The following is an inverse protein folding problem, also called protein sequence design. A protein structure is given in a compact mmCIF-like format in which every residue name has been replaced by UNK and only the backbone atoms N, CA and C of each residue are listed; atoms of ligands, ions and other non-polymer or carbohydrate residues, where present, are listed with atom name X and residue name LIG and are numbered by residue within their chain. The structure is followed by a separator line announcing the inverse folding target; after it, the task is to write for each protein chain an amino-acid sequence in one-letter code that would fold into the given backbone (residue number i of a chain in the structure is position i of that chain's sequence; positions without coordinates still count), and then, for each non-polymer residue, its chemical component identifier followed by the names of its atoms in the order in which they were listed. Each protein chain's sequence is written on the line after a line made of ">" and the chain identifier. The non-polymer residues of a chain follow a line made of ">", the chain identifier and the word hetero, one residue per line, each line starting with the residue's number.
data_IF_292714831650
#
_entry.id   IF_292714831650
#
_cell.length_a   1.000
_cell.length_b   1.000
_cell.length_c   1.000
_cell.angle_alpha   90.00
_cell.angle_beta   90.00
_cell.angle_gamma   90.00
#
_symmetry.space_group_name_H-M   'P 1'
#
loop_
_entity.id
_entity.type
_entity.pdbx_description
1 polymer ?
#
# COMPACT_ATOMS: atom_id res chain seq x y z
N UNK A 1 -1.89 -19.60 9.90
CA UNK A 1 -0.76 -19.29 9.64
C UNK A 1 -0.30 -18.26 9.91
N UNK A 2 1.31 -18.62 9.82
CA UNK A 2 2.19 -17.71 10.54
C UNK A 2 1.96 -15.78 9.52
N UNK A 3 1.74 -15.56 10.09
CA UNK A 3 1.79 -13.31 9.20
C UNK A 3 2.57 -13.43 8.72
N UNK A 4 2.69 -12.96 7.36
CA UNK A 4 3.91 -12.44 6.18
C UNK A 4 4.23 -11.33 6.27
N UNK A 5 5.28 -10.55 6.58
CA UNK A 5 5.65 -9.34 6.67
C UNK A 5 6.34 -9.14 5.20
N UNK A 6 6.01 -7.75 4.87
CA UNK A 6 6.51 -7.28 3.51
C UNK A 6 7.07 -5.68 3.52
N UNK A 7 7.95 -5.66 2.95
CA UNK A 7 8.55 -3.98 2.59
C UNK A 7 8.92 -4.14 1.38
N UNK A 8 8.22 -2.96 0.83
CA UNK A 8 8.24 -2.77 -0.96
C UNK A 8 8.41 -1.10 -1.27
N UNK A 9 9.18 -1.23 -1.72
CA UNK A 9 9.30 -0.08 -2.26
C UNK A 9 8.48 0.36 -3.55
N UNK A 10 7.37 1.14 -3.51
CA UNK A 10 6.77 2.05 -4.53
C UNK A 10 7.63 3.03 -5.28
N UNK A 11 8.12 2.67 -7.11
CA UNK A 11 8.60 3.42 -7.80
C UNK A 11 7.93 4.49 -7.98
N UNK A 12 8.33 5.54 -7.61
CA UNK A 12 8.35 7.00 -8.40
C UNK A 12 9.13 7.39 -9.16
N UNK A 13 8.21 7.75 -10.63
CA UNK A 13 9.10 8.40 -11.49
C UNK A 13 9.08 9.58 -11.33
N UNK A 14 10.51 9.93 -11.61
CA UNK A 14 11.00 11.61 -11.44
C UNK A 14 11.31 12.24 -10.27
N UNK A 15 11.41 11.81 -9.00
CA UNK A 15 11.44 11.93 -7.60
C UNK A 15 12.54 11.48 -7.15
N UNK A 16 12.95 12.80 -6.18
CA UNK A 16 14.21 11.54 -4.99
C UNK A 16 13.11 11.02 -3.91
N UNK A 17 12.01 11.26 -3.86
CA UNK A 17 10.50 10.60 -2.87
C UNK A 17 10.96 9.60 -3.36
N UNK A 18 11.14 8.37 -2.45
CA UNK A 18 10.54 7.13 -2.40
C UNK A 18 9.33 6.98 -1.47
N UNK A 19 8.80 6.55 -1.95
CA UNK A 19 7.20 5.80 -1.34
C UNK A 19 7.92 4.31 -0.66
N UNK A 20 7.18 3.95 0.66
CA UNK A 20 7.65 2.99 1.14
C UNK A 20 6.47 1.86 2.04
N UNK A 21 6.11 0.97 0.62
CA UNK A 21 4.84 -0.10 1.94
C UNK A 21 5.60 -0.77 2.37
N UNK A 22 5.23 -0.94 3.82
CA UNK A 22 5.79 -1.79 4.87
C UNK A 22 4.34 -2.55 5.30
N UNK A 23 4.38 -3.37 5.72
CA UNK A 23 3.67 -4.37 6.77
C UNK A 23 3.16 -5.68 6.50
N UNK A 24 2.24 -6.60 7.37
CA UNK A 24 1.89 -7.43 7.19
C UNK A 24 0.61 -8.55 6.84
N UNK A 25 -0.07 -9.64 6.49
CA UNK A 25 -0.85 -9.94 5.99
C UNK A 25 -0.82 -11.29 6.72
N UNK A 26 -1.76 -11.62 6.93
CA UNK A 26 -2.78 -13.03 7.26
C UNK A 26 -3.39 -13.78 6.67
N UNK A 27 -4.09 -14.37 7.46
CA UNK A 27 -5.36 -15.49 6.28
C UNK A 27 -6.37 -14.39 6.20
N UNK A 28 -6.39 -13.40 7.14
CA UNK A 28 -7.97 -12.78 7.39
C UNK A 28 -7.55 -11.45 7.25
N UNK A 29 -6.67 -10.74 7.73
CA UNK A 29 -6.13 -9.23 7.67
C UNK A 29 -4.85 -8.69 7.00
N UNK A 30 -4.93 -7.48 6.34
CA UNK A 30 -4.17 -7.00 6.06
C UNK A 30 -3.76 -5.40 6.84
N UNK A 31 -2.52 -5.33 7.29
CA UNK A 31 -2.31 -4.72 8.58
C UNK A 31 -0.89 -3.89 7.53
N UNK A 32 -0.87 -2.55 7.29
CA UNK A 32 -0.22 -2.01 6.43
C UNK A 32 0.15 -0.62 6.88
N UNK A 33 1.40 0.33 6.42
CA UNK A 33 1.85 1.28 6.36
C UNK A 33 2.60 1.58 4.94
N UNK A 34 1.71 3.20 4.98
CA UNK A 34 2.45 3.79 3.89
C UNK A 34 3.39 4.64 4.54
N UNK A 35 4.94 4.66 3.96
CA UNK A 35 6.14 5.81 4.29
C UNK A 35 6.02 6.33 3.45
N UNK A 36 6.45 7.97 3.81
CA UNK A 36 7.25 7.97 2.90
C UNK A 36 8.47 8.77 3.12
N UNK A 37 9.25 9.06 2.46
CA UNK A 37 10.76 9.17 2.41
C UNK A 37 10.90 10.83 2.45
N UNK A 38 10.90 11.84 3.68
CA UNK A 38 10.90 12.79 3.59
C UNK A 38 12.43 13.90 3.45
N UNK A 39 12.97 14.73 2.68
CA UNK A 39 13.71 15.35 2.74
C UNK A 39 13.94 15.96 4.45
N UNK A 40 14.88 15.95 4.85
CA UNK A 40 15.29 16.71 6.17
C UNK A 40 14.32 16.20 7.69
N UNK A 41 13.02 15.62 6.98
CA UNK A 41 11.93 14.68 8.24
C UNK A 41 12.57 13.38 8.63
N UNK A 42 12.95 13.16 7.36
CA UNK A 42 13.50 11.32 7.63
C UNK A 42 11.64 10.47 6.75
N UNK A 43 11.48 9.44 7.50
CA UNK A 43 10.64 8.83 7.49
C UNK A 43 9.38 8.75 8.16
N UNK A 44 8.33 9.75 7.46
CA UNK A 44 6.95 9.52 7.54
C UNK A 44 6.23 8.72 7.28
N UNK A 45 5.64 7.93 8.17
CA UNK A 45 3.99 7.43 8.18
C UNK A 45 2.48 7.93 7.43
N UNK A 46 2.54 7.83 6.81
CA UNK A 46 1.28 8.82 6.20
C UNK A 46 -0.49 7.91 6.16
N UNK A 47 0.08 7.31 6.03
CA UNK A 47 -1.20 6.56 6.48
C UNK A 47 -1.54 4.77 6.65
N UNK A 48 -2.07 4.69 7.64
CA UNK A 48 -2.50 3.10 7.83
C UNK A 48 -3.25 2.45 7.36
N UNK A 49 -3.32 1.12 6.60
CA UNK A 49 -4.45 0.54 5.61
C UNK A 49 -4.43 -0.87 6.91
N UNK A 50 -5.88 -0.79 7.12
CA UNK A 50 -6.13 -1.83 7.14
C UNK A 50 -7.41 -2.47 6.75
N UNK A 51 -7.75 -3.76 6.97
CA UNK A 51 -9.17 -4.28 6.51
C UNK A 51 -8.43 -6.20 6.15
N UNK A 52 -10.23 -6.27 5.67
CA UNK A 52 -9.86 -8.03 5.80
C UNK A 52 -9.47 -8.62 4.27
N UNK A 53 -8.77 -9.54 4.60
CA UNK A 53 -8.42 -10.41 3.06
C UNK A 53 -9.37 -10.76 2.54
N UNK A 54 -10.43 -10.49 1.61
CA UNK A 54 -10.90 -11.31 0.75
C UNK A 54 -11.04 -11.08 -0.53
N UNK A 55 -11.57 -12.05 -1.19
CA UNK A 55 -11.22 -11.98 -2.61
C UNK A 55 -12.55 -11.09 -3.26
N UNK A 56 -11.22 -10.18 -4.41
CA UNK A 56 -12.58 -9.09 -4.63
C UNK A 56 -12.37 -7.96 -3.83
N UNK A 57 -12.05 -7.40 -2.44
CA UNK A 57 -11.49 -6.16 -1.81
C UNK A 57 -11.10 -5.38 -2.03
N UNK A 58 -11.56 -4.15 -2.13
CA UNK A 58 -10.87 -2.53 -2.22
C UNK A 58 -10.79 -2.64 -0.78
N UNK A 59 -9.47 -1.86 -0.32
CA UNK A 59 -9.69 -1.01 1.14
C UNK A 59 -8.97 0.40 0.42
N UNK A 60 -10.14 1.33 0.42
CA UNK A 60 -9.41 2.78 0.30
C UNK A 60 -8.99 3.71 1.59
N UNK A 61 -7.75 4.19 1.05
CA UNK A 61 -7.24 5.01 2.25
C UNK A 61 -6.70 6.45 1.79
N UNK A 62 -7.25 7.77 2.71
CA UNK A 62 -6.74 8.68 1.93
C UNK A 62 -5.92 9.46 2.65
N UNK A 63 -4.63 10.00 2.52
CA UNK A 63 -3.75 10.48 3.18
C UNK A 63 -3.72 11.97 2.75
N UNK A 64 -3.56 13.36 3.66
CA UNK A 64 -2.84 14.40 3.91
C UNK A 64 -2.06 14.74 4.82
N UNK A 65 -0.57 14.89 4.66
CA UNK A 65 0.14 15.17 5.43
C UNK A 65 1.43 16.20 4.87
N UNK A 66 1.18 17.33 5.68
CA UNK A 66 1.56 18.42 4.92
C UNK A 66 1.46 19.26 3.77
N UNK A 67 2.24 18.92 2.71
CA UNK A 67 2.22 19.41 0.75
C UNK A 67 1.70 18.00 0.88
N UNK A 68 1.76 16.28 1.34
CA UNK A 68 1.86 15.29 0.20
C UNK A 68 0.15 15.18 0.68
N UNK A 69 -0.57 14.60 -0.51
CA UNK A 69 -1.48 14.16 -0.37
C UNK A 69 -1.99 12.76 -1.61
N UNK A 70 -3.19 12.45 -0.63
CA UNK A 70 -3.27 10.66 -1.86
C UNK A 70 -4.14 10.05 -1.42
N UNK A 71 -4.33 8.78 -2.14
CA UNK A 71 -5.35 7.84 -2.02
C UNK A 71 -3.92 6.18 -2.27
N UNK A 72 -4.56 5.78 -1.28
CA UNK A 72 -4.14 4.27 -1.73
C UNK A 72 -4.67 3.61 -1.50
N UNK A 73 -5.24 3.00 -2.68
CA UNK A 73 -5.99 1.54 -2.82
C UNK A 73 -5.44 -0.08 -2.67
N UNK A 74 -5.61 -0.94 -1.90
CA UNK A 74 -5.41 -2.29 -2.20
C UNK A 74 -6.49 -3.26 -2.18
N UNK A 75 -6.04 -4.07 -3.38
CA UNK A 75 -7.41 -4.46 -4.10
C UNK A 75 -6.33 -6.24 -3.82
N UNK A 76 -7.43 -7.10 -3.75
CA UNK A 76 -7.09 -8.47 -3.83
C UNK A 76 -7.68 -9.19 -5.04
N UNK A 77 -6.73 -9.33 -6.21
CA UNK A 77 -7.20 -10.35 -7.74
C UNK A 77 -6.15 -10.94 -8.08
N UNK A 78 -6.63 -12.28 -8.62
CA UNK A 78 -6.47 -13.31 -8.84
C UNK A 78 -5.02 -13.79 -7.96
N UNK A 79 -5.40 -13.86 -6.75
CA UNK A 79 -4.40 -14.74 -5.67
C UNK A 79 -3.14 -13.37 -5.74
N UNK A 80 -3.61 -12.64 -6.02
CA UNK A 80 -2.67 -11.48 -5.33
C UNK A 80 -2.74 -10.39 -5.07
N UNK A 81 -2.19 -9.79 -3.74
CA UNK A 81 -2.25 -7.86 -2.94
C UNK A 81 -1.49 -7.14 -4.33
N UNK A 82 -2.54 -6.37 -4.93
CA UNK A 82 -2.19 -5.02 -5.51
C UNK A 82 -2.13 -3.92 -4.69
N UNK A 83 -0.82 -3.08 -4.45
CA UNK A 83 -2.04 -1.80 -4.34
C UNK A 83 -1.51 -0.64 -5.72
N UNK A 84 -2.39 0.29 -5.44
CA UNK A 84 -2.34 1.38 -6.22
C UNK A 84 -2.36 2.96 -5.27
N UNK A 85 -1.27 3.18 -5.97
CA UNK A 85 -0.86 4.78 -5.30
C UNK A 85 -1.56 6.04 -6.23
N UNK A 86 -1.98 6.46 -5.48
CA UNK A 86 -2.20 8.23 -6.39
C UNK A 86 -1.64 8.83 -5.33
N UNK A 87 -0.63 9.75 -5.52
CA UNK A 87 -0.23 10.95 -4.65
C UNK A 87 -0.04 12.27 -5.43
N UNK A 88 0.05 13.12 -4.59
CA UNK A 88 0.47 14.71 -5.10
C UNK A 88 1.25 15.71 -3.95
N UNK A 89 2.51 16.02 -4.18
CA UNK A 89 2.95 16.85 -4.00
C UNK A 89 3.30 18.22 -4.75
N UNK A 90 3.13 19.80 -3.81
CA UNK A 90 2.82 20.93 -4.75
C UNK A 90 2.50 21.14 -5.99
N UNK A 91 0.94 20.45 -5.98
CA UNK A 91 0.34 20.80 -7.58
C UNK A 91 1.23 19.82 -8.48
N UNK A 92 1.93 18.89 -8.32
CA UNK A 92 2.54 17.66 -9.14
C UNK A 92 1.93 16.75 -8.58
N UNK A 93 0.96 15.67 -9.40
CA UNK A 93 0.66 14.38 -9.36
C UNK A 93 1.52 13.09 -9.44
N UNK A 94 1.47 12.17 -9.03
CA UNK A 94 1.79 10.87 -9.24
C UNK A 94 0.94 9.80 -9.33
N UNK A 95 0.41 8.97 -10.58
CA UNK A 95 -0.35 8.00 -9.78
C UNK A 95 -1.26 8.03 -11.22
N UNK A 96 -1.79 6.80 -11.74
CA UNK A 96 -1.75 5.89 -10.77
C UNK A 96 -0.48 4.90 -10.88
N UNK A 97 0.05 4.45 -9.86
CA UNK A 97 1.36 3.15 -9.46
C UNK A 97 0.62 2.09 -8.88
N UNK A 98 0.50 0.91 -9.79
CA UNK A 98 0.58 -0.04 -8.95
C UNK A 98 1.65 -1.49 -8.76
N UNK A 99 1.79 -1.73 -8.24
CA UNK A 99 2.63 -2.57 -7.70
C UNK A 99 1.67 -3.89 -7.04
N UNK A 100 2.17 -4.96 -7.22
CA UNK A 100 2.20 -6.32 -7.10
C UNK A 100 3.13 -6.84 -5.81
N UNK A 101 2.39 -6.66 -4.72
CA UNK A 101 3.15 -6.75 -3.62
C UNK A 101 3.34 -8.73 -3.01
N UNK A 102 2.41 -9.38 -3.49
CA UNK A 102 2.54 -10.76 -2.86
C UNK A 102 0.98 -12.09 -3.03
N UNK A 103 1.93 -13.26 -3.58
CA UNK A 103 0.60 -14.14 -4.04
C UNK A 103 0.16 -14.66 -2.60
N UNK A 104 -1.69 -14.98 -2.41
CA UNK A 104 -2.34 -15.27 -1.39
C UNK A 104 -2.85 -16.72 -1.86
N UNK A 105 -2.30 -17.70 -1.65
CA UNK A 105 -2.39 -18.63 -2.23
C UNK A 105 -4.43 -19.28 -1.98
N UNK A 106 -5.09 -19.83 -2.96
CA UNK A 106 -6.59 -19.58 -2.85
C UNK A 106 -6.92 -20.25 -1.98
N UNK A 107 -6.35 -21.46 -1.43
CA UNK A 107 -6.76 -22.88 -0.32
C UNK A 107 -6.97 -21.92 1.06
N UNK A 108 -6.36 -19.94 1.13
CA UNK A 108 -6.72 -19.43 2.03
C UNK A 108 -8.07 -18.11 1.61
N UNK A 109 -7.86 -18.08 0.26
CA UNK A 109 -9.53 -17.44 -0.59
C UNK A 109 -10.99 -18.14 -0.04
N UNK A 110 -11.21 -19.54 -0.08
CA UNK A 110 -11.96 -20.52 -0.27
C UNK A 110 -12.34 -21.02 1.24
N UNK A 111 -11.69 -20.72 2.41
CA UNK A 111 -12.48 -20.28 3.75
C UNK A 111 -13.48 -19.36 4.07
N UNK A 112 -14.10 -18.90 3.22
CA UNK A 112 -15.29 -18.41 3.62
C UNK A 112 -15.93 -18.52 2.97
#
# INVERSE_FOLDING_TARGET
>A
MPRRDFETPIPIGGSNSSFLLKGSISETELDAELLADLPLLGKVTLTHIRGDVRDGLATHNSFNVGLWSGTVECTIHDDWLFVALTAGMFGQSIGPVKVRLFYIPQQLLAKL
#
